data_IF_827567859087
#
_entry.id   IF_827567859087
#
_cell.length_a   1.000
_cell.length_b   1.000
_cell.length_c   1.000
_cell.angle_alpha   90.00
_cell.angle_beta   90.00
_cell.angle_gamma   90.00
#
_symmetry.space_group_name_H-M   'P 1'
#
loop_
_entity.id
_entity.type
_entity.pdbx_description
1 polymer ?
#
# COMPACT_ATOMS: atom_id res chain seq x y z
N UNK A 1 -3.33 -11.96 4.16
CA UNK A 1 -2.51 -12.62 3.52
C UNK A 1 -3.08 -13.64 2.07
N UNK A 2 -1.94 -13.67 1.62
CA UNK A 2 -2.11 -14.73 0.02
C UNK A 2 -1.11 -15.85 0.74
N UNK A 3 -1.60 -16.80 -0.36
CA UNK A 3 -0.79 -18.12 -1.04
C UNK A 3 0.24 -18.64 -0.03
N UNK A 4 -0.91 -18.67 1.40
CA UNK A 4 -0.36 -19.18 2.45
C UNK A 4 0.92 -19.03 3.53
N UNK A 5 1.13 -17.69 3.25
CA UNK A 5 2.94 -17.24 3.40
C UNK A 5 2.61 -16.94 4.75
N UNK A 6 3.56 -17.76 5.34
CA UNK A 6 4.09 -17.02 6.86
C UNK A 6 5.13 -16.17 6.89
N UNK A 7 4.63 -14.94 7.09
CA UNK A 7 5.15 -13.77 7.28
C UNK A 7 6.51 -14.02 8.22
N UNK A 8 5.98 -14.21 9.35
CA UNK A 8 7.16 -14.60 10.48
C UNK A 8 8.60 -15.46 9.89
N UNK A 9 8.35 -15.78 8.93
CA UNK A 9 9.50 -16.95 8.63
C UNK A 9 10.31 -15.43 7.66
N UNK A 10 9.82 -14.42 7.33
CA UNK A 10 10.94 -13.90 6.81
C UNK A 10 11.79 -12.99 7.69
N UNK A 11 13.14 -12.36 8.16
CA UNK A 11 13.66 -12.04 9.09
C UNK A 11 14.47 -10.95 8.51
N UNK A 12 13.97 -10.27 7.34
CA UNK A 12 14.30 -8.75 6.76
C UNK A 12 13.22 -8.45 5.56
N UNK A 13 13.29 -7.34 5.31
CA UNK A 13 12.97 -6.80 4.40
C UNK A 13 13.50 -6.03 3.22
N UNK A 14 12.69 -4.87 2.27
CA UNK A 14 13.10 -4.39 1.75
C UNK A 14 11.83 -3.13 1.46
N UNK A 15 12.03 -2.01 1.19
CA UNK A 15 11.13 -1.03 0.49
C UNK A 15 11.67 -0.70 -0.77
N UNK A 16 10.03 -0.51 -1.72
CA UNK A 16 10.42 0.10 -2.84
C UNK A 16 10.95 1.40 -2.81
N UNK A 17 12.13 1.34 -4.26
CA UNK A 17 12.59 2.38 -3.90
C UNK A 17 11.77 3.57 -5.65
N UNK A 18 11.56 4.38 -5.82
CA UNK A 18 11.55 5.16 -6.90
C UNK A 18 12.90 5.08 -7.72
N UNK A 19 12.86 4.82 -8.79
CA UNK A 19 14.02 5.36 -9.98
C UNK A 19 13.63 5.66 -11.26
N UNK A 20 14.35 5.46 -12.68
CA UNK A 20 13.42 5.37 -13.99
C UNK A 20 12.81 4.49 -14.06
N UNK A 21 12.49 3.50 -13.85
CA UNK A 21 12.04 2.72 -14.07
C UNK A 21 10.22 2.42 -12.91
N UNK A 22 10.75 2.27 -11.81
CA UNK A 22 9.76 2.30 -10.94
C UNK A 22 9.26 3.98 -10.28
N UNK A 23 8.28 4.60 -10.99
CA UNK A 23 7.93 5.79 -10.98
C UNK A 23 6.78 6.36 -9.40
N UNK A 24 7.62 7.63 -8.93
CA UNK A 24 6.05 7.75 -8.22
C UNK A 24 4.73 8.11 -8.53
N UNK A 25 3.56 7.82 -8.37
CA UNK A 25 2.21 8.34 -8.26
C UNK A 25 2.11 9.52 -8.72
N UNK A 26 1.75 10.25 -9.47
CA UNK A 26 1.99 11.79 -10.39
C UNK A 26 1.26 12.13 -9.08
N UNK A 27 0.61 11.97 -8.06
CA UNK A 27 0.02 12.77 -7.32
C UNK A 27 0.80 13.00 -5.82
N UNK A 28 1.78 11.69 -5.88
CA UNK A 28 2.37 11.59 -4.26
C UNK A 28 3.75 12.71 -4.62
N UNK A 29 4.26 13.07 -3.69
CA UNK A 29 5.48 13.90 -4.00
C UNK A 29 6.49 13.03 -3.10
N UNK A 30 7.91 13.26 -3.40
CA UNK A 30 9.17 12.78 -2.63
C UNK A 30 8.85 12.73 -1.65
N UNK A 31 8.78 13.76 -0.54
CA UNK A 31 8.83 13.91 1.13
C UNK A 31 7.93 13.01 1.40
N UNK A 32 6.63 12.89 0.55
CA UNK A 32 5.43 12.23 1.19
C UNK A 32 6.21 11.00 0.79
N UNK A 33 6.33 9.98 -0.15
CA UNK A 33 6.83 8.77 -0.40
C UNK A 33 7.81 8.89 0.98
N UNK A 34 8.66 9.24 1.38
CA UNK A 34 10.22 9.70 2.19
C UNK A 34 9.33 8.95 3.31
N UNK A 35 8.23 9.73 3.89
CA UNK A 35 7.41 10.00 5.32
C UNK A 35 6.82 8.56 4.73
N UNK A 36 6.11 8.22 4.42
CA UNK A 36 5.59 6.85 4.38
C UNK A 36 6.27 5.81 4.69
N UNK A 37 7.54 5.33 3.70
CA UNK A 37 8.68 4.48 3.59
C UNK A 37 8.89 4.41 4.94
N UNK A 38 9.59 5.81 5.80
CA UNK A 38 10.28 6.08 7.08
C UNK A 38 8.67 5.11 8.47
N UNK A 39 7.64 5.44 8.01
CA UNK A 39 6.67 4.83 9.26
C UNK A 39 6.39 3.49 8.66
N UNK A 40 6.69 2.92 7.77
CA UNK A 40 6.66 1.35 7.27
C UNK A 40 7.65 0.72 7.81
N UNK A 41 9.17 1.40 7.87
CA UNK A 41 9.97 1.00 8.44
C UNK A 41 9.80 0.64 9.90
N UNK A 42 9.80 1.68 10.21
CA UNK A 42 9.47 1.69 12.25
C UNK A 42 8.62 0.57 12.31
N UNK A 43 7.55 0.53 11.65
CA UNK A 43 6.63 -0.51 11.94
C UNK A 43 6.99 -1.79 11.46
N UNK A 44 8.35 -2.25 10.71
CA UNK A 44 8.65 -3.68 10.35
C UNK A 44 9.78 -4.14 11.30
N UNK A 45 10.33 -2.92 11.71
CA UNK A 45 11.75 -2.68 12.81
C UNK A 45 10.88 -3.24 14.13
N UNK A 46 9.72 -2.49 14.40
CA UNK A 46 9.18 -2.54 16.03
C UNK A 46 8.71 -4.18 16.22
N UNK A 47 8.46 -4.88 14.88
CA UNK A 47 8.70 -6.06 14.93
C UNK A 47 9.20 -7.46 14.76
N UNK A 48 10.60 -6.95 14.64
CA UNK A 48 11.87 -7.55 14.43
C UNK A 48 12.24 -7.92 13.25
N UNK A 49 11.76 -7.22 12.32
CA UNK A 49 12.33 -7.50 11.14
C UNK A 49 13.88 -6.28 10.68
N UNK A 50 14.73 -6.94 9.78
CA UNK A 50 15.86 -6.15 9.82
C UNK A 50 15.98 -5.48 7.94
N UNK A 51 15.71 -4.13 7.69
CA UNK A 51 15.74 -4.13 6.43
C UNK A 51 17.36 -4.10 5.54
N UNK A 52 17.09 -4.95 4.23
CA UNK A 52 18.19 -5.57 3.57
C UNK A 52 17.67 -5.38 2.13
N UNK A 53 18.63 -4.58 1.39
CA UNK A 53 18.20 -4.25 0.13
C UNK A 53 18.29 -5.52 -0.49
N UNK A 54 18.93 -7.11 -0.28
CA UNK A 54 18.87 -8.28 -0.50
C UNK A 54 17.97 -9.02 -0.22
N UNK A 55 16.82 -8.35 0.54
CA UNK A 55 15.48 -9.02 1.16
C UNK A 55 14.74 -9.94 -0.22
N UNK A 56 13.78 -10.75 -0.03
CA UNK A 56 13.15 -11.21 -1.09
C UNK A 56 11.79 -10.46 -0.81
N UNK A 57 12.03 -10.02 0.73
CA UNK A 57 10.26 -9.46 1.09
C UNK A 57 10.32 -8.19 0.57
N UNK A 58 9.71 -7.88 -0.74
CA UNK A 58 9.22 -6.51 -0.89
C UNK A 58 8.48 -5.70 -0.64
N UNK A 59 8.31 -4.56 0.30
CA UNK A 59 7.53 -3.90 0.40
C UNK A 59 6.92 -2.60 -0.48
N UNK A 60 5.40 -2.54 -1.56
CA UNK A 60 5.17 -1.88 -2.99
C UNK A 60 4.57 -0.88 -1.97
N UNK A 61 4.41 0.08 -2.67
CA UNK A 61 3.13 1.20 -2.62
C UNK A 61 2.72 1.34 -3.24
N UNK A 62 1.39 1.69 -3.07
CA UNK A 62 0.28 2.28 -4.12
C UNK A 62 -0.39 3.68 -3.95
N UNK A 63 -1.17 3.84 -4.57
CA UNK A 63 -2.18 5.27 -3.91
C UNK A 63 -3.08 5.17 -5.13
N UNK A 64 -4.23 5.60 -4.61
CA UNK A 64 -5.22 5.95 -5.96
C UNK A 64 -5.89 7.38 -5.68
N UNK A 65 -6.03 8.33 -6.16
CA UNK A 65 -6.59 9.14 -5.44
C UNK A 65 -7.73 9.69 -6.75
N UNK A 66 -8.56 10.09 -6.04
CA UNK A 66 -9.82 10.34 -7.07
C UNK A 66 -10.28 12.34 -6.64
N UNK A 67 -10.32 12.90 -8.16
CA UNK A 67 -10.69 14.17 -8.59
C UNK A 67 -11.68 14.75 -8.44
N UNK A 68 -12.87 13.54 -8.87
CA UNK A 68 -14.29 13.98 -8.77
C UNK A 68 -14.97 12.83 -8.85
N UNK A 69 -15.68 13.19 -8.69
CA UNK A 69 -17.16 12.05 -8.64
C UNK A 69 -17.68 12.28 -10.38
N UNK A 70 -17.33 10.60 -10.69
CA UNK A 70 -18.01 10.14 -11.87
C UNK A 70 -19.02 9.19 -11.59
N UNK A 71 -20.48 9.52 -11.68
CA UNK A 71 -21.54 8.13 -11.64
C UNK A 71 -21.63 7.51 -13.01
N UNK A 72 -20.69 7.46 -13.80
CA UNK A 72 -20.97 6.18 -14.90
C UNK A 72 -20.76 5.09 -14.33
N UNK A 73 -21.19 4.15 -15.07
CA UNK A 73 -21.31 2.54 -14.55
C UNK A 73 -20.03 2.47 -15.58
N UNK A 74 -19.17 1.19 -15.45
CA UNK A 74 -17.58 0.91 -15.32
C UNK A 74 -18.15 0.03 -16.49
N UNK A 75 -17.66 0.36 -17.82
CA UNK A 75 -18.01 -1.12 -18.87
C UNK A 75 -17.16 -2.12 -18.54
N UNK A 76 -17.18 -3.30 -18.55
CA UNK A 76 -16.37 -4.04 -18.45
C UNK A 76 -15.15 -4.08 -18.91
N UNK A 77 -14.80 -3.89 -20.12
CA UNK A 77 -14.04 -4.03 -21.21
C UNK A 77 -13.19 -2.72 -21.45
N UNK A 78 -13.01 -2.04 -20.95
CA UNK A 78 -12.12 -1.04 -20.97
C UNK A 78 -10.42 -0.92 -19.81
N UNK A 79 -10.40 -1.92 -19.33
CA UNK A 79 -9.06 -2.08 -18.53
C UNK A 79 -8.14 -2.87 -18.87
N UNK A 80 -7.65 -3.42 -20.46
CA UNK A 80 -6.80 -4.75 -20.26
C UNK A 80 -5.61 -5.07 -19.44
N UNK A 81 -5.28 -3.52 -18.41
CA UNK A 81 -3.57 -3.61 -18.22
C UNK A 81 -3.92 -3.24 -16.56
N UNK A 82 -4.69 -2.69 -16.23
CA UNK A 82 -5.02 -2.48 -14.79
C UNK A 82 -6.39 -2.90 -14.37
N UNK A 83 -6.50 -3.91 -13.48
CA UNK A 83 -7.24 -3.91 -12.73
C UNK A 83 -8.48 -2.99 -11.94
N UNK A 84 -9.69 -3.33 -11.86
CA UNK A 84 -10.50 -2.26 -11.24
C UNK A 84 -9.64 -1.26 -10.00
N UNK A 85 -9.36 0.00 -10.07
CA UNK A 85 -9.73 0.55 -8.94
C UNK A 85 -10.44 0.50 -8.21
N UNK A 86 -10.42 1.30 -7.28
CA UNK A 86 -11.44 0.98 -5.75
C UNK A 86 -12.96 2.06 -6.04
N UNK A 87 -12.23 3.19 -7.49
CA UNK A 87 -13.28 4.00 -7.62
C UNK A 87 -13.25 3.85 -9.36
N UNK A 88 -14.35 4.23 -9.90
CA UNK A 88 -14.80 4.19 -11.15
C UNK A 88 -13.76 5.27 -11.75
N UNK A 89 -12.92 5.16 -13.09
CA UNK A 89 -11.85 6.19 -13.55
C UNK A 89 -11.07 6.34 -12.80
N UNK A 90 -10.70 5.66 -11.40
CA UNK A 90 -9.27 5.84 -10.67
C UNK A 90 -8.76 4.60 -11.01
N UNK A 91 -7.41 4.59 -11.26
CA UNK A 91 -6.56 3.18 -11.24
C UNK A 91 -5.35 3.50 -10.24
N UNK A 92 -5.39 2.65 -9.04
CA UNK A 92 -4.19 2.37 -8.37
C UNK A 92 -2.94 2.20 -9.05
N UNK A 93 -1.91 3.58 -9.05
CA UNK A 93 -0.53 3.84 -9.37
C UNK A 93 0.58 2.93 -8.07
N UNK A 94 0.56 1.60 -8.80
CA UNK A 94 1.90 1.04 -7.86
C UNK A 94 3.50 1.71 -8.06
N UNK A 95 4.28 1.82 -7.68
CA UNK A 95 6.05 2.27 -7.77
C UNK A 95 6.32 1.12 -8.45
N UNK A 96 6.36 -0.24 -7.57
CA UNK A 96 6.61 -1.26 -8.85
C UNK A 96 5.24 -2.14 -9.42
N UNK A 97 5.06 -1.76 -10.50
CA UNK A 97 3.56 -2.82 -11.35
C UNK A 97 3.26 -3.84 -10.96
N UNK A 98 2.13 -3.73 -10.50
CA UNK A 98 1.66 -4.95 -9.84
C UNK A 98 1.34 -6.16 -10.19
N UNK A 99 0.93 -5.50 -11.54
CA UNK A 99 0.90 -6.88 -13.23
C UNK A 99 2.24 -8.15 -12.92
N UNK A 100 3.70 -7.25 -12.10
CA UNK A 100 4.44 -8.08 -11.87
C UNK A 100 4.36 -9.70 -11.16
N UNK A 101 3.64 -9.27 -10.36
CA UNK A 101 2.88 -10.27 -9.33
C UNK A 101 1.49 -10.60 -8.74
N UNK A 102 1.09 -10.16 -9.45
CA UNK A 102 -0.37 -10.64 -8.85
C UNK A 102 -1.18 -10.80 -10.70
N UNK A 103 -1.09 -11.75 -10.93
CA UNK A 103 -1.29 -12.33 -12.59
C UNK A 103 -2.84 -12.38 -12.12
N UNK A 104 -3.62 -12.20 -11.34
CA UNK A 104 -5.11 -12.65 -11.33
C UNK A 104 -5.53 -11.80 -10.63
N UNK A 105 -5.66 -10.67 -10.88
CA UNK A 105 -6.48 -9.46 -10.37
C UNK A 105 -8.06 -10.33 -10.26
N UNK A 106 -8.48 -10.21 -8.60
CA UNK A 106 -9.98 -10.54 -8.27
C UNK A 106 -11.11 -9.82 -9.05
N UNK A 107 -12.10 -10.27 -10.09
CA UNK A 107 -12.91 -9.17 -10.56
C UNK A 107 -13.76 -8.79 -9.63
N UNK A 108 -13.83 -8.94 -8.68
CA UNK A 108 -14.71 -8.82 -7.49
C UNK A 108 -14.16 -7.88 -6.37
N UNK A 109 -13.10 -6.94 -6.53
CA UNK A 109 -12.88 -5.78 -5.52
C UNK A 109 -14.02 -4.89 -5.60
N UNK A 110 -15.25 -4.70 -4.59
CA UNK A 110 -16.39 -3.90 -4.25
C UNK A 110 -15.70 -2.85 -4.45
N UNK A 111 -16.52 -2.16 -5.57
CA UNK A 111 -16.09 -0.34 -5.83
C UNK A 111 -16.79 0.35 -4.55
N UNK A 112 -16.05 1.12 -3.87
CA UNK A 112 -16.73 1.57 -2.49
C UNK A 112 -17.76 3.37 -4.07
N UNK A 113 -18.52 3.03 -3.47
CA UNK A 113 -19.50 3.75 -4.52
C UNK A 113 -19.75 4.70 -3.61
N UNK A 114 -18.74 5.97 -3.38
CA UNK A 114 -19.07 7.09 -2.20
C UNK A 114 -18.62 8.31 -3.25
N UNK A 115 -19.09 9.38 -2.81
CA UNK A 115 -18.63 11.33 -2.80
C UNK A 115 -17.30 11.17 -1.82
N UNK A 116 -16.13 11.16 -2.70
CA UNK A 116 -14.78 11.05 -1.46
C UNK A 116 -14.09 11.69 -1.90
N UNK A 117 -13.05 12.81 -2.10
CA UNK A 117 -11.96 13.52 -2.09
C UNK A 117 -10.74 12.62 -1.46
N UNK A 118 -11.10 11.46 -1.24
CA UNK A 118 -10.39 10.59 -0.94
C UNK A 118 -9.22 9.56 -1.57
N UNK A 119 -7.77 9.57 -1.29
CA UNK A 119 -7.10 8.41 -1.81
C UNK A 119 -7.21 7.42 -0.95
N UNK A 120 -6.38 6.16 -1.69
CA UNK A 120 -6.25 5.05 -0.86
C UNK A 120 -5.01 4.79 -1.04
N UNK A 121 -4.36 4.86 0.08
CA UNK A 121 -2.41 4.23 0.15
C UNK A 121 -2.96 2.55 0.40
N UNK A 122 -2.30 2.16 -0.18
CA UNK A 122 -1.92 0.84 -0.57
C UNK A 122 -0.71 -0.06 -0.53
N UNK A 123 -0.50 -1.07 0.17
CA UNK A 123 1.14 -1.48 0.67
C UNK A 123 0.59 -2.69 0.30
N UNK A 124 1.44 -3.65 -0.65
CA UNK A 124 1.57 -4.86 -1.05
C UNK A 124 2.73 -5.55 -0.15
N UNK A 125 2.89 -6.42 0.03
CA UNK A 125 4.27 -7.37 0.30
C UNK A 125 4.23 -8.72 -0.43
N UNK A 126 5.58 -8.25 -0.76
CA UNK A 126 5.70 -9.63 -2.30
C UNK A 126 7.05 -10.23 -2.15
N UNK A 127 6.58 -11.63 -2.16
CA UNK A 127 8.23 -12.50 -1.86
C UNK A 127 8.29 -12.34 -3.75
N UNK A 128 9.63 -11.93 -3.76
CA UNK A 128 10.25 -11.70 -4.86
C UNK A 128 10.63 -12.64 -5.90
N UNK A 129 11.24 -14.09 -4.95
CA UNK A 129 11.63 -14.94 -4.94
C UNK A 129 10.74 -15.61 -6.24
N UNK A 130 9.88 -15.52 -5.53
CA UNK A 130 8.41 -16.62 -6.14
C UNK A 130 7.58 -15.22 -7.27
N UNK A 131 7.79 -14.78 -7.24
CA UNK A 131 6.78 -12.99 -7.76
C UNK A 131 5.32 -13.46 -7.14
N UNK A 132 5.50 -13.57 -5.99
CA UNK A 132 3.79 -13.54 -5.64
C UNK A 132 3.63 -12.51 -4.52
N UNK A 133 2.31 -12.26 -4.27
CA UNK A 133 2.00 -11.14 -3.41
C UNK A 133 2.14 -11.84 -1.85
N UNK A 134 2.26 -11.94 -0.75
CA UNK A 134 2.30 -12.31 0.35
C UNK A 134 1.34 -11.59 1.26
N UNK A 135 1.24 -10.72 1.34
CA UNK A 135 0.35 -9.57 2.33
C UNK A 135 -0.45 -8.30 1.57
N UNK A 136 -1.40 -7.35 1.38
CA UNK A 136 -1.68 -6.91 1.24
C UNK A 136 -2.72 -6.06 2.05
N UNK A 137 -2.68 -4.67 2.05
CA UNK A 137 -3.65 -3.72 3.02
C UNK A 137 -3.84 -2.41 2.29
N UNK A 138 -5.07 -2.00 2.87
CA UNK A 138 -5.40 -0.37 2.17
C UNK A 138 -5.76 0.09 3.24
N UNK A 139 -6.00 1.72 3.13
CA UNK A 139 -6.07 2.37 4.35
C UNK A 139 -6.68 3.64 3.11
N UNK A 140 -8.14 4.12 3.42
CA UNK A 140 -8.91 4.98 2.62
C UNK A 140 -7.58 6.40 3.51
N UNK A 141 -7.36 7.63 3.08
CA UNK A 141 -7.16 8.47 3.59
C UNK A 141 -7.68 10.03 2.91
N UNK A 142 -8.64 10.75 3.88
CA UNK A 142 -9.14 12.09 3.22
C UNK A 142 -7.76 13.15 2.79
N UNK A 143 -8.13 13.30 1.21
CA UNK A 143 -7.00 14.16 0.85
C UNK A 143 -8.06 15.50 0.52
N UNK A 144 -7.97 15.99 1.71
CA UNK A 144 -8.55 17.17 1.65
C UNK A 144 -7.92 18.68 1.22
N UNK A 145 -9.01 19.76 0.76
CA UNK A 145 -8.03 20.63 0.06
C UNK A 145 -7.04 21.72 0.87
N UNK A 146 -5.95 20.61 0.44
CA UNK A 146 -4.68 21.40 0.79
C UNK A 146 -4.10 20.61 2.40
N UNK A 147 -4.76 20.29 3.50
CA UNK A 147 -4.45 19.31 4.58
C UNK A 147 -4.47 18.16 4.20
N UNK A 148 -4.61 17.41 3.43
CA UNK A 148 -4.83 15.87 3.17
C UNK A 148 -4.11 14.61 4.36
N UNK A 149 -4.22 14.25 5.06
CA UNK A 149 -3.51 12.92 6.05
C UNK A 149 -2.45 12.87 5.67
N UNK A 150 -2.44 12.30 4.16
CA UNK A 150 -1.30 12.00 3.37
C UNK A 150 -0.10 13.42 3.34
N UNK A 151 -0.33 14.85 4.09
CA UNK A 151 0.54 15.57 3.62
C UNK A 151 1.17 16.06 5.06
N UNK A 152 0.57 15.99 6.10
CA UNK A 152 1.08 15.94 7.70
C UNK A 152 2.01 14.61 7.94
N UNK A 153 3.17 14.25 8.99
CA UNK A 153 3.61 13.01 9.58
C UNK A 153 2.81 12.59 10.24
N UNK A 154 2.39 13.14 11.25
CA UNK A 154 1.03 12.28 11.68
C UNK A 154 -0.24 11.72 10.97
N UNK A 155 -0.72 12.15 10.49
CA UNK A 155 -1.36 11.10 8.74
C UNK A 155 -1.10 10.56 8.26
N UNK A 156 0.32 10.29 7.90
CA UNK A 156 1.11 9.66 7.96
C UNK A 156 1.39 8.35 8.23
N UNK A 157 1.78 8.68 9.89
CA UNK A 157 1.79 7.62 10.90
C UNK A 157 0.51 6.67 11.26
N UNK A 158 -0.78 7.62 11.10
CA UNK A 158 -1.66 7.00 11.35
C UNK A 158 -2.21 5.74 10.45
N UNK A 159 -2.31 6.35 9.02
CA UNK A 159 -2.40 5.75 8.04
C UNK A 159 -1.62 4.27 7.95
N UNK A 160 -0.90 4.51 7.99
CA UNK A 160 0.10 3.38 8.06
C UNK A 160 0.17 2.77 9.06
N UNK A 161 -0.19 2.86 10.48
CA UNK A 161 -0.40 1.66 11.48
C UNK A 161 -1.68 1.28 11.15
N UNK A 162 -2.32 1.79 10.63
CA UNK A 162 -3.64 0.88 10.16
C UNK A 162 -3.52 0.34 9.00
N UNK A 163 -2.46 0.17 8.30
CA UNK A 163 -1.79 -0.85 6.91
C UNK A 163 -1.40 -2.34 7.99
N UNK A 164 -1.15 -2.29 9.07
CA UNK A 164 -0.84 -2.88 9.78
C UNK A 164 -1.36 -3.55 10.95
N UNK A 165 -2.60 -3.00 11.08
CA UNK A 165 -3.32 -3.24 12.20
C UNK A 165 -3.99 -4.90 11.92
N UNK A 166 -4.04 -5.52 11.24
CA UNK A 166 -4.19 -6.49 10.60
C UNK A 166 -2.90 -7.84 10.38
N UNK A 167 -1.91 -7.22 10.30
CA UNK A 167 -0.72 -7.68 10.61
C UNK A 167 -0.17 -8.63 11.39
N UNK A 168 -0.09 -10.50 10.91
CA UNK A 168 -0.05 -11.17 11.70
C UNK A 168 1.03 -11.73 12.35
N UNK A 169 2.37 -10.50 12.21
CA UNK A 169 3.42 -10.65 13.05
C UNK A 169 3.45 -9.76 13.98
N UNK A 170 3.04 -9.89 15.95
CA UNK A 170 3.02 -8.49 16.76
C UNK A 170 3.67 -7.63 16.80
N UNK A 171 3.99 -6.49 17.30
CA UNK A 171 5.45 -5.71 17.44
C UNK A 171 6.09 -6.62 18.40
N UNK A 172 7.14 -6.34 18.92
CA UNK A 172 8.07 -7.19 19.86
C UNK A 172 7.80 -6.45 21.52
N UNK A 173 7.86 -7.27 22.59
CA UNK A 173 7.59 -6.57 24.01
C UNK A 173 7.85 -5.39 24.08
N UNK A 174 8.94 -4.96 23.94
CA UNK A 174 9.31 -3.28 24.10
C UNK A 174 8.40 -2.36 23.35
N UNK A 175 7.82 -2.79 22.19
CA UNK A 175 7.15 -1.36 21.88
C UNK A 175 5.38 -1.78 22.32
N UNK A 176 5.18 -2.94 22.66
CA UNK A 176 3.13 -2.84 23.00
C UNK A 176 3.87 -1.93 23.86
N UNK A 177 2.56 -1.32 23.96
CA UNK A 177 2.23 -0.20 24.71
C UNK A 177 1.43 -1.07 25.88
N UNK A 178 1.88 -1.43 27.11
CA UNK A 178 0.91 -2.13 28.29
C UNK A 178 -0.07 -1.06 28.49
N UNK A 179 -1.30 -2.41 28.18
CA UNK A 179 -2.76 -1.87 28.23
C UNK A 179 -2.62 -1.75 29.11
N UNK A 180 -2.84 -0.50 29.96
CA UNK A 180 -3.98 0.45 31.45
C UNK A 180 -5.16 0.78 30.76
#
# INVERSE_FOLDING_TARGET
IYNGANLASFKTFRIVVPDDTNKLPPTMQEVTYYNIAQAIRTQMVERGYVESAQSPLLINIGLTVQHEIQTAPLEPNYFPYYGPGPFPGCYPYFIYPRQYYWPTYPANTQVITGIYKEGVLIMDMINTLEKIPVYSSSVATILGNGNGELRNLEGIQKAVATLFSKFPVPLLPQYQKNGK
#
